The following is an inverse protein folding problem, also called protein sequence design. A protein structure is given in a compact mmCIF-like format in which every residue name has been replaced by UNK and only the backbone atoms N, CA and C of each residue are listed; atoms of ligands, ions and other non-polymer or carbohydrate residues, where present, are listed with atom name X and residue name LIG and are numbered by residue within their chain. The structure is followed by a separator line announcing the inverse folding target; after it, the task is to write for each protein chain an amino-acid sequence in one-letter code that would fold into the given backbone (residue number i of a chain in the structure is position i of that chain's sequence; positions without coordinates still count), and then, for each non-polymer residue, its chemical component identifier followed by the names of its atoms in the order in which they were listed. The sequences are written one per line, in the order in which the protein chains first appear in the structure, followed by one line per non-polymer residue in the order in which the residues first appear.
data_IF_568454524225
#
_entry.id   IF_568454524225
#
_cell.length_a   1.000
_cell.length_b   1.000
_cell.length_c   1.000
_cell.angle_alpha   90.00
_cell.angle_beta   90.00
_cell.angle_gamma   90.00
#
_symmetry.space_group_name_H-M   'P 1'
#
loop_
_entity.id
_entity.type
_entity.pdbx_description
1 polymer ?
#
# COMPACT_ATOMS: atom_id res chain seq x y z
N UNK A 1 10.28 1.06 13.90
CA UNK A 1 11.35 0.72 14.41
C UNK A 1 11.16 1.24 15.71
N UNK A 2 11.11 0.90 16.56
CA UNK A 2 10.35 0.87 18.44
C UNK A 2 11.83 1.21 19.12
N UNK A 3 11.85 2.36 19.75
CA UNK A 3 12.53 2.53 20.09
C UNK A 3 12.68 1.68 21.71
N UNK A 4 14.14 1.44 22.03
CA UNK A 4 14.27 0.38 23.28
C UNK A 4 13.76 1.90 24.83
N UNK A 5 13.27 1.40 25.90
CA UNK A 5 12.99 2.40 26.36
C UNK A 5 14.19 3.09 27.13
N UNK A 6 15.31 2.63 26.86
CA UNK A 6 17.12 3.25 27.69
C UNK A 6 17.01 4.29 26.16
N UNK A 7 16.45 3.82 25.10
CA UNK A 7 17.18 4.57 24.18
C UNK A 7 16.11 5.96 23.76
N UNK A 8 14.87 6.21 24.24
CA UNK A 8 14.11 7.09 24.91
C UNK A 8 14.36 7.79 25.64
N UNK A 9 15.05 7.35 26.47
CA UNK A 9 15.17 8.31 28.02
C UNK A 9 16.94 8.96 27.46
N UNK A 10 17.62 8.46 26.89
CA UNK A 10 19.09 8.73 26.35
C UNK A 10 18.55 10.12 24.85
N UNK A 11 17.33 10.31 24.53
CA UNK A 11 17.46 10.72 23.45
C UNK A 11 16.22 12.31 24.40
N UNK A 12 15.82 11.70 25.23
CA UNK A 12 15.06 12.94 26.01
C UNK A 12 16.42 13.76 26.77
N UNK A 13 17.11 13.17 27.63
CA UNK A 13 18.16 13.65 28.29
C UNK A 13 19.20 14.38 27.27
N UNK A 14 19.38 14.04 26.04
CA UNK A 14 20.38 14.73 24.96
C UNK A 14 19.39 16.16 24.09
N UNK A 15 17.75 15.77 24.32
CA UNK A 15 16.77 17.33 24.01
C UNK A 15 17.16 18.33 24.94
N UNK A 16 16.24 18.06 25.78
CA UNK A 16 16.02 18.28 27.77
C UNK A 16 17.31 18.85 28.40
N UNK A 17 18.20 18.24 29.06
CA UNK A 17 19.44 18.78 29.62
C UNK A 17 20.33 19.33 29.29
N UNK A 18 21.11 18.78 27.79
CA UNK A 18 21.88 19.36 27.59
C UNK A 18 21.19 20.84 26.58
N UNK A 19 19.95 21.08 26.41
CA UNK A 19 19.28 21.86 25.48
C UNK A 19 19.74 22.16 23.76
N UNK A 20 19.95 20.84 23.40
CA UNK A 20 20.17 20.62 22.19
C UNK A 20 18.76 20.73 21.51
N UNK A 21 19.10 21.02 19.58
CA UNK A 21 18.09 21.10 18.63
C UNK A 21 17.57 19.63 18.56
N UNK A 22 16.55 19.43 17.89
CA UNK A 22 16.16 17.88 17.90
C UNK A 22 16.76 17.11 16.48
N UNK A 23 17.30 18.08 15.69
CA UNK A 23 18.33 17.77 14.77
C UNK A 23 20.09 17.42 15.17
N UNK A 24 20.32 18.36 16.35
CA UNK A 24 21.42 18.00 16.76
C UNK A 24 21.47 16.53 17.93
N UNK A 25 20.22 16.78 18.43
CA UNK A 25 20.42 15.11 19.18
C UNK A 25 20.06 13.92 18.40
N UNK A 26 19.87 14.13 17.20
CA UNK A 26 19.29 12.94 16.36
C UNK A 26 20.91 12.48 16.01
N UNK A 27 21.64 13.67 15.17
CA UNK A 27 22.88 13.31 15.45
C UNK A 27 23.68 12.58 15.71
N UNK A 28 24.19 13.42 17.35
CA UNK A 28 24.79 12.80 18.50
C UNK A 28 23.68 11.11 18.66
N UNK A 29 22.69 10.98 18.65
CA UNK A 29 22.47 9.36 18.75
C UNK A 29 23.12 8.94 17.89
N UNK A 30 22.53 9.34 16.49
CA UNK A 30 23.05 8.81 15.48
C UNK A 30 24.65 7.94 15.27
N UNK A 31 25.64 9.20 15.72
CA UNK A 31 26.83 8.99 15.88
C UNK A 31 27.11 8.11 16.88
N UNK A 32 26.58 7.52 18.25
CA UNK A 32 26.76 7.06 19.12
C UNK A 32 26.02 5.29 19.12
N UNK A 33 24.97 5.04 17.71
CA UNK A 33 24.37 4.27 18.07
C UNK A 33 24.35 3.90 16.56
N UNK A 34 25.69 3.21 15.65
CA UNK A 34 25.63 3.15 14.45
C UNK A 34 24.92 1.98 13.80
N UNK A 35 24.03 0.94 14.44
CA UNK A 35 22.79 0.30 13.96
C UNK A 35 22.01 1.10 13.66
N UNK A 36 21.60 2.04 14.17
CA UNK A 36 19.96 2.49 14.28
C UNK A 36 19.89 3.98 13.68
N UNK A 37 19.81 4.20 12.85
CA UNK A 37 19.80 5.63 11.87
C UNK A 37 18.67 5.95 12.03
N UNK A 38 18.05 7.10 13.73
CA UNK A 38 16.87 7.37 13.10
C UNK A 38 16.19 8.03 12.75
N UNK A 39 16.89 8.34 11.55
CA UNK A 39 15.96 8.89 10.04
C UNK A 39 15.48 8.07 8.91
N UNK A 40 15.76 6.75 9.19
CA UNK A 40 15.06 5.73 8.48
C UNK A 40 14.33 5.18 8.75
N UNK A 41 12.93 6.15 8.02
CA UNK A 41 11.70 5.32 8.09
C UNK A 41 11.37 4.11 7.56
N UNK A 42 11.57 3.34 8.60
CA UNK A 42 11.65 1.94 8.31
C UNK A 42 9.90 1.79 7.24
N UNK A 43 10.00 1.60 6.39
CA UNK A 43 8.69 1.46 5.75
C UNK A 43 7.95 0.26 6.50
N UNK A 44 6.60 0.59 6.54
CA UNK A 44 6.21 -0.22 7.41
C UNK A 44 5.88 -1.38 6.30
N UNK A 45 6.41 -2.43 6.64
CA UNK A 45 5.96 -3.85 5.47
C UNK A 45 4.57 -3.91 6.10
N UNK A 46 4.14 -3.79 4.70
CA UNK A 46 2.54 -4.65 5.00
C UNK A 46 1.31 -3.75 4.37
N UNK A 47 1.62 -3.46 2.89
CA UNK A 47 -0.06 -3.62 2.80
C UNK A 47 -0.79 -4.91 3.06
N UNK A 48 -1.95 -4.65 3.57
CA UNK A 48 -2.32 -6.38 3.76
C UNK A 48 -3.17 -5.97 2.83
N UNK A 49 -2.47 -7.34 1.93
CA UNK A 49 -2.54 -8.21 0.81
C UNK A 49 -3.50 -8.93 0.90
N UNK A 50 -4.38 -9.16 0.27
CA UNK A 50 -5.58 -10.00 0.31
C UNK A 50 -4.34 -11.25 0.18
N UNK A 51 -4.80 -12.69 0.41
CA UNK A 51 -4.21 -13.85 -0.14
C UNK A 51 -3.87 -13.93 -1.48
N UNK A 52 -3.35 -14.19 -1.98
CA UNK A 52 -2.87 -14.77 -3.68
C UNK A 52 -3.79 -15.28 -4.19
N UNK A 53 -4.61 -16.77 -3.72
CA UNK A 53 -5.54 -17.22 -3.89
C UNK A 53 -7.15 -16.29 -3.97
N UNK A 54 -6.94 -15.61 -3.18
CA UNK A 54 -8.51 -14.76 -3.35
C UNK A 54 -8.31 -13.46 -4.29
N UNK A 55 -6.95 -12.75 -4.46
CA UNK A 55 -6.87 -12.14 -5.68
C UNK A 55 -7.48 -12.39 -6.74
N UNK A 56 -6.89 -13.84 -7.29
CA UNK A 56 -7.02 -14.48 -8.42
C UNK A 56 -8.08 -14.94 -8.49
N UNK A 57 -8.97 -15.32 -7.60
CA UNK A 57 -10.30 -15.33 -7.47
C UNK A 57 -11.39 -13.92 -7.69
N UNK A 58 -10.64 -12.98 -7.38
CA UNK A 58 -11.60 -11.31 -7.70
C UNK A 58 -11.52 -11.14 -9.29
N UNK A 59 -9.73 -11.16 -9.54
CA UNK A 59 -9.30 -10.72 -11.05
C UNK A 59 -10.11 -12.07 -12.06
N UNK A 60 -9.89 -13.15 -11.93
CA UNK A 60 -10.89 -14.23 -12.65
C UNK A 60 -12.55 -13.46 -13.08
N UNK A 61 -13.22 -12.99 -11.51
CA UNK A 61 -14.48 -13.11 -11.95
C UNK A 61 -14.61 -11.70 -12.93
N UNK A 62 -14.04 -10.86 -12.76
CA UNK A 62 -14.14 -9.63 -13.58
C UNK A 62 -13.49 -9.68 -14.72
N UNK A 63 -12.51 -10.45 -14.86
CA UNK A 63 -11.61 -11.29 -16.92
C UNK A 63 -13.96 -12.03 -17.31
N UNK A 64 -13.97 -12.52 -16.72
CA UNK A 64 -15.62 -13.50 -17.11
C UNK A 64 -16.44 -12.05 -17.16
N UNK A 65 -16.73 -11.32 -16.73
CA UNK A 65 -17.78 -10.05 -16.30
C UNK A 65 -16.89 -9.06 -16.18
N UNK A 66 -16.94 -8.41 -16.88
CA UNK A 66 -16.28 -7.03 -16.88
C UNK A 66 -16.93 -6.11 -16.78
N UNK A 67 -18.70 -6.10 -16.54
CA UNK A 67 -19.63 -4.96 -16.69
C UNK A 67 -20.11 -5.15 -15.25
N UNK A 68 -19.74 -6.66 -14.33
CA UNK A 68 -20.05 -6.71 -12.83
C UNK A 68 -19.72 -5.52 -12.40
N UNK A 69 -20.07 -5.35 -10.64
CA UNK A 69 -20.07 -4.25 -10.27
C UNK A 69 -19.17 -4.78 -9.00
N UNK A 70 -18.43 -4.03 -8.27
CA UNK A 70 -17.41 -4.33 -7.18
C UNK A 70 -18.59 -4.72 -6.10
N UNK A 71 -19.43 -4.45 -5.50
CA UNK A 71 -20.59 -4.49 -4.35
C UNK A 71 -20.94 -6.04 -4.71
N UNK A 72 -21.16 -6.40 -6.22
CA UNK A 72 -21.82 -7.89 -6.25
C UNK A 72 -20.14 -8.96 -6.40
N UNK A 73 -19.54 -8.55 -6.91
CA UNK A 73 -17.86 -9.39 -6.54
C UNK A 73 -17.91 -9.31 -5.69
N UNK A 74 -17.87 -8.59 -4.46
CA UNK A 74 -17.83 -8.93 -2.81
C UNK A 74 -18.63 -9.74 -2.29
N UNK A 75 -19.56 -9.83 -2.70
CA UNK A 75 -20.99 -10.63 -2.00
C UNK A 75 -20.99 -12.69 -2.60
N UNK A 76 -20.01 -12.75 -3.83
CA UNK A 76 -20.03 -13.26 -4.70
C UNK A 76 -18.54 -14.41 -4.15
N UNK A 77 -17.32 -13.37 -4.14
CA UNK A 77 -16.27 -13.94 -3.79
C UNK A 77 -16.21 -14.09 -2.21
N UNK A 78 -17.20 -13.45 -1.34
CA UNK A 78 -16.67 -13.58 0.37
C UNK A 78 -16.16 -12.22 0.74
N UNK A 79 -15.74 -11.82 -0.07
CA UNK A 79 -14.04 -10.94 0.15
C UNK A 79 -15.12 -9.03 0.15
N UNK A 80 -14.64 -8.66 0.99
CA UNK A 80 -14.80 -7.37 1.71
C UNK A 80 -14.63 -6.12 0.63
N UNK A 81 -15.68 -5.43 0.48
CA UNK A 81 -15.65 -3.96 -0.68
C UNK A 81 -14.05 -2.89 -0.85
N UNK A 82 -13.52 -3.13 0.41
CA UNK A 82 -12.45 -2.37 0.37
C UNK A 82 -11.26 -3.39 0.36
N UNK A 83 -11.14 -3.68 -0.14
CA UNK A 83 -10.31 -5.04 -0.29
C UNK A 83 -10.00 -5.12 -1.76
N UNK A 84 -11.21 -5.52 -2.54
CA UNK A 84 -10.68 -5.20 -3.75
C UNK A 84 -10.31 -4.55 -4.82
N UNK A 85 -10.49 -3.76 -4.07
CA UNK A 85 -10.03 -2.06 -5.28
C UNK A 85 -8.42 -2.06 -5.37
N UNK A 86 -8.08 -2.62 -3.43
CA UNK A 86 -6.49 -2.77 -3.97
C UNK A 86 -5.61 -3.42 -4.64
N UNK A 87 -6.68 -4.72 -4.62
CA UNK A 87 -5.74 -6.16 -5.65
C UNK A 87 -6.38 -5.54 -7.47
N UNK A 88 -7.03 -4.50 -7.42
CA UNK A 88 -6.84 -4.47 -9.31
C UNK A 88 -5.91 -3.25 -9.14
N UNK A 89 -5.24 -2.39 -8.43
CA UNK A 89 -4.05 -1.49 -8.05
C UNK A 89 -2.48 -2.39 -8.29
N UNK A 90 -2.71 -3.58 -7.60
CA UNK A 90 -1.65 -4.38 -7.44
C UNK A 90 -0.80 -4.92 -8.63
N UNK A 91 -2.27 -5.41 -9.40
CA UNK A 91 -1.99 -6.08 -10.83
C UNK A 91 -2.47 -5.71 -11.73
N UNK A 92 -2.29 -3.44 -11.72
CA UNK A 92 -2.51 -2.88 -12.78
C UNK A 92 -3.88 -3.25 -13.63
N UNK A 93 -4.55 -4.06 -13.24
CA UNK A 93 -5.75 -4.56 -13.48
C UNK A 93 -7.08 -3.38 -14.18
N UNK A 94 -8.01 -3.13 -14.79
CA UNK A 94 -8.73 -2.05 -14.84
C UNK A 94 -9.90 -2.49 -15.68
N UNK A 95 -10.70 -2.93 -14.73
CA UNK A 95 -12.20 -4.46 -15.06
C UNK A 95 -12.84 -2.91 -16.25
N UNK A 96 -12.95 -1.63 -15.78
CA UNK A 96 -14.24 -1.04 -16.17
C UNK A 96 -13.15 0.53 -16.90
N UNK A 97 -12.21 -0.49 -18.07
CA UNK A 97 -11.57 0.59 -19.40
C UNK A 97 -12.39 0.63 -19.92
N UNK A 98 -13.46 1.32 -20.90
CA UNK A 98 -13.76 1.69 -22.03
C UNK A 98 -12.95 0.59 -23.10
N UNK A 99 -13.86 -0.11 -23.33
CA UNK A 99 -14.16 -0.90 -24.40
C UNK A 99 -14.20 -0.59 -25.53
N UNK A 100 -13.42 -0.13 -26.89
CA UNK A 100 -14.61 0.25 -27.93
C UNK A 100 -15.20 -1.07 -28.48
N UNK A 101 -16.48 -1.18 -28.35
CA UNK A 101 -17.82 -2.48 -28.91
C UNK A 101 -17.79 -2.28 -30.58
N UNK A 102 -17.33 -1.01 -31.26
CA UNK A 102 -17.85 -0.68 -32.56
C UNK A 102 -16.08 -1.17 -33.25
N UNK A 103 -16.22 -2.03 -33.90
CA UNK A 103 -14.87 -2.46 -34.83
C UNK A 103 -15.94 -1.55 -36.37
N UNK A 104 -15.02 -1.00 -36.88
CA UNK A 104 -15.32 0.13 -38.22
C UNK A 104 -15.32 -1.26 -39.06
N UNK A 105 -16.33 -1.64 -39.68
CA UNK A 105 -16.42 -2.64 -40.70
C UNK A 105 -16.53 -2.06 -41.86
N UNK A 106 -15.78 -2.92 -43.47
CA UNK A 106 -15.61 -2.05 -44.67
C UNK A 106 -16.32 -1.39 -45.56
N UNK A 107 -17.98 -1.87 -44.58
CA UNK A 107 -19.38 -1.33 -45.43
C UNK A 107 -20.15 -0.40 -44.19
N UNK A 108 -19.44 0.22 -43.31
CA UNK A 108 -20.37 0.96 -42.29
C UNK A 108 -20.33 2.27 -43.53
N UNK A 109 -21.23 3.10 -43.59
CA UNK A 109 -21.28 4.01 -44.92
C UNK A 109 -20.83 5.37 -44.09
N UNK A 110 -19.43 5.47 -44.88
CA UNK A 110 -18.88 7.45 -44.31
C UNK A 110 -19.70 8.59 -44.23
#
# INVERSE_FOLDING_TARGET
MVYTLIERVEIIFMFGSEGRSALRSAAVFNARHQRESVMANKKRVGQRALDEAAQIEVLGHFAATPTSSVRKAATITGISRETVRPAFKLHTFYPHKMQILQELTENDYD
#
